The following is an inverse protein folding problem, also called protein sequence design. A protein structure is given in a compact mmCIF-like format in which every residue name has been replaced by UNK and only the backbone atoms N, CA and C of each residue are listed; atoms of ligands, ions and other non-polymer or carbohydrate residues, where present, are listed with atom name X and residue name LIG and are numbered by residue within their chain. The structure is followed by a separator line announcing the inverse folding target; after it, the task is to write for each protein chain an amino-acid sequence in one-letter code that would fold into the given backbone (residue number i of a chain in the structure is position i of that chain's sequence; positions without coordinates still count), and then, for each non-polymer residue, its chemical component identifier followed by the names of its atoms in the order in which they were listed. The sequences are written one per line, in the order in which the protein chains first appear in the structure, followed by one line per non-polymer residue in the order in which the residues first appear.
data_IF_215117458641
#
_entry.id   IF_215117458641
#
_cell.length_a   1.000
_cell.length_b   1.000
_cell.length_c   1.000
_cell.angle_alpha   90.00
_cell.angle_beta   90.00
_cell.angle_gamma   90.00
#
_symmetry.space_group_name_H-M   'P 1'
#
loop_
_entity.id
_entity.type
_entity.pdbx_description
1 polymer ?
#
# COMPACT_ATOMS: atom_id res chain seq x y z
N UNK A 1 -18.10 3.77 12.25
CA UNK A 1 -16.78 3.53 12.76
C UNK A 1 -15.72 3.50 11.27
N UNK A 2 -14.72 4.49 11.36
CA UNK A 2 -13.98 4.60 10.14
C UNK A 2 -12.90 3.41 9.98
N UNK A 3 -13.06 3.55 9.44
CA UNK A 3 -11.38 2.10 8.96
C UNK A 3 -10.40 3.09 8.40
N UNK A 4 -9.61 2.61 8.80
CA UNK A 4 -7.92 3.42 8.20
C UNK A 4 -7.16 2.61 7.41
N UNK A 5 -7.05 2.60 6.07
CA UNK A 5 -6.15 1.70 5.42
C UNK A 5 -4.54 2.44 5.29
N UNK A 6 -3.42 2.00 5.37
CA UNK A 6 -2.22 2.28 4.84
C UNK A 6 -2.19 1.66 3.25
N UNK A 7 -1.69 2.71 2.38
CA UNK A 7 -1.67 2.24 1.00
C UNK A 7 -0.19 2.85 0.41
N UNK A 8 0.16 1.59 -0.53
CA UNK A 8 1.54 1.66 -1.27
C UNK A 8 2.03 1.62 -2.23
N UNK A 9 1.05 1.22 -2.82
CA UNK A 9 1.43 0.59 -4.35
C UNK A 9 -0.12 1.04 -4.91
N UNK A 10 -0.70 0.13 -5.63
CA UNK A 10 -1.64 0.53 -6.69
C UNK A 10 -3.00 1.37 -5.79
N UNK A 11 -3.09 1.44 -5.28
CA UNK A 11 -4.33 1.92 -4.15
C UNK A 11 -4.05 3.54 -4.30
N UNK A 12 -2.60 3.79 -4.09
CA UNK A 12 -2.64 5.25 -3.45
C UNK A 12 -3.01 6.06 -4.49
N UNK A 13 -3.70 7.56 -4.62
CA UNK A 13 -4.18 8.53 -4.88
C UNK A 13 -3.59 8.75 -6.69
N UNK A 14 -4.65 8.56 -7.20
CA UNK A 14 -3.92 8.69 -8.50
C UNK A 14 -3.48 7.28 -9.30
N UNK A 15 -3.23 6.21 -8.53
CA UNK A 15 -3.43 4.76 -8.99
C UNK A 15 -4.72 4.38 -9.13
N UNK A 16 -4.57 3.50 -10.58
CA UNK A 16 -5.54 3.00 -11.36
C UNK A 16 -6.62 2.11 -10.16
N UNK A 17 -5.83 1.66 -9.34
CA UNK A 17 -6.98 0.76 -8.53
C UNK A 17 -7.66 1.60 -7.63
N UNK A 18 -7.08 3.29 -6.93
CA UNK A 18 -8.06 4.16 -6.10
C UNK A 18 -8.97 4.57 -6.78
N UNK A 19 -8.81 4.62 -8.10
CA UNK A 19 -9.98 5.50 -8.88
C UNK A 19 -11.18 3.99 -8.86
N UNK A 20 -10.98 3.11 -9.19
CA UNK A 20 -11.94 1.85 -9.03
C UNK A 20 -12.79 1.51 -8.34
N UNK A 21 -11.85 1.73 -7.05
CA UNK A 21 -12.19 1.01 -5.37
C UNK A 21 -12.68 1.79 -4.59
N UNK A 22 -11.82 2.89 -4.41
CA UNK A 22 -11.68 4.10 -3.28
C UNK A 22 -12.72 5.38 -3.86
N UNK A 23 -12.39 5.90 -5.01
CA UNK A 23 -13.17 7.04 -5.32
C UNK A 23 -14.36 6.79 -4.80
N UNK A 24 -15.04 8.37 -5.00
CA UNK A 24 -16.50 8.45 -3.34
C UNK A 24 -16.44 7.37 -2.38
N UNK A 25 -15.66 6.68 -2.19
CA UNK A 25 -15.80 5.81 -0.72
C UNK A 25 -14.60 6.49 0.21
N UNK A 26 -13.78 7.19 0.22
CA UNK A 26 -12.82 7.33 1.07
C UNK A 26 -13.14 9.11 1.77
N UNK A 27 -13.18 8.96 2.80
CA UNK A 27 -13.50 10.77 3.54
C UNK A 27 -12.81 11.09 3.69
N UNK A 28 -11.38 10.51 4.24
CA UNK A 28 -10.25 11.74 4.26
C UNK A 28 -8.71 10.41 3.71
N UNK A 29 -7.40 11.68 3.24
CA UNK A 29 -6.71 11.12 2.30
C UNK A 29 -5.12 12.02 3.05
N UNK A 30 -4.53 10.99 3.69
CA UNK A 30 -3.46 11.91 4.51
C UNK A 30 -2.03 11.25 4.18
N UNK A 31 -0.95 12.21 3.91
CA UNK A 31 -0.21 11.38 3.32
C UNK A 31 0.50 10.56 4.80
N UNK A 32 1.16 9.51 4.38
CA UNK A 32 1.55 8.78 5.80
C UNK A 32 2.97 7.82 6.19
N UNK A 33 3.56 7.03 6.57
CA UNK A 33 4.46 6.06 6.43
C UNK A 33 4.15 5.43 7.58
N UNK A 34 4.95 4.09 7.15
CA UNK A 34 4.96 2.87 7.80
C UNK A 34 6.42 2.61 7.87
N UNK A 35 6.61 1.65 9.06
CA UNK A 35 8.17 0.92 9.48
C UNK A 35 7.82 -0.37 8.01
N UNK A 36 8.78 -0.35 7.32
CA UNK A 36 8.95 -1.92 6.73
C UNK A 36 9.58 -1.81 5.74
N UNK A 37 9.78 -2.48 4.81
CA UNK A 37 10.35 -2.55 3.18
C UNK A 37 9.88 -2.94 2.34
N UNK A 38 10.15 -2.01 1.07
CA UNK A 38 9.57 -1.89 0.22
C UNK A 38 9.98 -2.76 -1.09
N UNK A 39 9.50 -3.67 -1.73
CA UNK A 39 9.65 -4.21 -2.78
C UNK A 39 9.16 -3.99 -4.25
N UNK A 40 9.89 -3.80 -5.13
CA UNK A 40 9.07 -3.44 -6.59
C UNK A 40 8.91 -4.83 -7.35
N UNK A 41 8.11 -5.21 -7.36
CA UNK A 41 7.63 -6.53 -8.12
C UNK A 41 7.42 -6.42 -9.62
N UNK A 42 8.15 -7.77 -10.59
CA UNK A 42 8.15 -7.10 -12.00
C UNK A 42 7.00 -7.81 -12.72
N UNK A 43 5.69 -7.73 -11.45
CA UNK A 43 4.52 -7.59 -11.86
C UNK A 43 3.87 -6.69 -12.13
N UNK A 44 4.30 -5.52 -12.16
CA UNK A 44 3.79 -4.00 -11.75
C UNK A 44 3.17 -4.01 -10.44
N UNK A 45 3.35 -4.07 -9.41
CA UNK A 45 2.49 -4.03 -7.91
C UNK A 45 4.34 -4.17 -7.49
N UNK A 46 3.63 -3.33 -6.16
CA UNK A 46 4.84 -3.41 -4.96
C UNK A 46 4.34 -4.66 -4.32
N UNK A 47 5.55 -5.35 -2.86
CA UNK A 47 4.88 -5.75 -1.83
C UNK A 47 5.61 -5.18 -1.02
N UNK A 48 5.49 -5.25 0.40
CA UNK A 48 5.84 -4.79 1.64
C UNK A 48 5.79 -5.84 2.78
N UNK A 49 7.05 -5.38 2.90
CA UNK A 49 6.92 -6.22 4.78
C UNK A 49 7.47 -5.38 5.61
N UNK A 50 7.45 -6.23 7.27
CA UNK A 50 7.48 -5.66 8.01
C UNK A 50 8.90 -5.28 8.46
N UNK A 51 9.45 -3.98 8.65
CA UNK A 51 10.80 -4.10 8.91
C UNK A 51 10.97 -2.67 9.12
N UNK A 52 12.53 -2.34 9.08
CA UNK A 52 13.10 -1.27 10.27
C UNK A 52 13.09 0.05 9.05
N UNK A 53 12.59 -0.50 7.75
CA UNK A 53 12.96 0.98 6.80
C UNK A 53 11.59 2.01 6.86
N UNK A 54 11.48 3.16 6.39
CA UNK A 54 10.37 4.01 5.49
C UNK A 54 9.60 3.40 4.54
N UNK A 55 8.28 3.24 4.75
CA UNK A 55 7.82 2.75 3.79
C UNK A 55 6.82 4.28 3.57
N UNK A 56 6.94 4.90 2.22
CA UNK A 56 6.01 6.11 2.63
C UNK A 56 4.46 6.10 1.05
N UNK A 57 3.68 6.49 1.72
CA UNK A 57 2.33 6.09 1.46
C UNK A 57 1.49 6.68 1.46
N UNK A 58 -0.05 6.31 1.78
CA UNK A 58 -0.92 7.61 2.12
C UNK A 58 -2.08 6.33 3.16
N UNK A 59 -2.44 7.19 4.21
CA UNK A 59 -3.26 6.53 4.62
C UNK A 59 -5.02 7.30 4.44
N UNK A 60 -5.87 5.67 3.77
CA UNK A 60 -7.15 6.43 3.13
C UNK A 60 -7.98 5.89 4.64
N UNK A 61 -9.06 6.76 4.65
CA UNK A 61 -10.17 6.83 5.85
C UNK A 61 -11.79 6.59 5.15
N UNK A 62 -11.83 5.47 5.41
CA UNK A 62 -13.42 5.16 5.05
C UNK A 62 -14.74 5.04 6.25
N UNK A 63 -15.62 5.01 6.10
CA UNK A 63 -16.43 5.09 6.53
C UNK A 63 -16.97 3.58 7.12
N UNK A 64 -17.32 2.99 6.06
CA UNK A 64 -17.93 2.17 6.28
C UNK A 64 -17.10 0.81 6.64
N UNK A 65 -16.87 -0.14 7.09
CA UNK A 65 -15.83 -1.49 7.58
C UNK A 65 -15.69 -1.95 6.16
N UNK A 66 -17.34 -2.41 5.25
CA UNK A 66 -17.62 -3.04 4.13
C UNK A 66 -16.35 -2.99 2.79
N UNK A 67 -15.46 -1.83 3.24
CA UNK A 67 -14.52 -1.75 2.17
C UNK A 67 -13.19 -2.63 2.67
N UNK A 68 -13.03 -3.49 3.77
CA UNK A 68 -12.27 -4.19 4.00
C UNK A 68 -12.46 -5.44 3.40
N UNK A 69 -13.44 -6.07 2.98
CA UNK A 69 -14.09 -6.96 2.26
C UNK A 69 -13.70 -6.78 0.82
N UNK A 70 -14.15 -6.13 0.00
CA UNK A 70 -13.73 -5.36 -1.10
C UNK A 70 -12.34 -5.39 -1.08
N UNK A 71 -11.64 -4.85 -0.91
CA UNK A 71 -9.73 -4.70 -0.92
C UNK A 71 -9.36 -6.13 -0.33
N UNK A 72 -10.40 -7.23 0.12
CA UNK A 72 -9.70 -7.85 0.41
C UNK A 72 -9.56 -8.83 -0.72
N UNK A 73 -11.00 -9.00 -1.35
CA UNK A 73 -11.42 -9.66 -2.53
C UNK A 73 -9.93 -8.89 -3.59
N UNK A 74 -10.18 -7.75 -3.78
CA UNK A 74 -8.53 -7.27 -4.90
C UNK A 74 -7.48 -7.86 -4.14
N UNK A 75 -7.08 -7.88 -3.62
CA UNK A 75 -5.75 -8.28 -2.81
C UNK A 75 -5.48 -10.33 -3.12
N UNK A 76 -6.83 -10.76 -2.71
CA UNK A 76 -6.92 -11.91 -2.55
C UNK A 76 -6.51 -12.42 -4.54
N UNK A 77 -7.43 -11.49 -5.09
CA UNK A 77 -7.53 -11.97 -6.69
C UNK A 77 -6.25 -12.34 -7.15
N UNK A 78 -4.89 -11.29 -7.04
CA UNK A 78 -3.70 -11.57 -7.40
C UNK A 78 -3.45 -12.52 -6.44
N UNK A 79 -2.70 -13.69 -7.14
CA UNK A 79 -1.99 -14.95 -6.28
C UNK A 79 -1.05 -14.52 -5.31
N UNK A 80 -1.02 -13.36 -4.78
CA UNK A 80 0.27 -13.48 -4.11
C UNK A 80 -0.13 -12.84 -2.43
N UNK A 81 -1.63 -12.90 -2.12
CA UNK A 81 -2.06 -13.58 -0.97
C UNK A 81 -1.73 -12.15 -0.09
N UNK A 82 -1.62 -11.45 -0.37
CA UNK A 82 -1.54 -10.52 0.51
C UNK A 82 -2.02 -10.75 2.03
N UNK A 83 -1.23 -10.52 3.17
CA UNK A 83 -1.65 -10.67 4.34
C UNK A 83 -2.16 -9.02 5.32
N UNK A 84 -3.60 -9.25 5.33
CA UNK A 84 -3.85 -8.08 6.13
C UNK A 84 -3.13 -8.03 7.48
N UNK A 85 -2.96 -6.87 8.25
CA UNK A 85 -2.34 -7.04 9.80
C UNK A 85 -2.83 -5.00 9.80
N UNK A 86 -2.89 -5.29 10.97
CA UNK A 86 -2.85 -3.68 11.20
C UNK A 86 -2.03 -3.34 12.18
N UNK A 87 -1.15 -2.38 11.79
CA UNK A 87 0.25 -1.69 12.31
C UNK A 87 0.31 0.01 12.83
N UNK A 88 1.53 -0.24 13.60
CA UNK A 88 0.94 1.93 13.50
C UNK A 88 1.51 2.37 12.50
N UNK A 89 0.89 3.40 12.20
CA UNK A 89 1.71 4.68 10.88
C UNK A 89 2.32 5.65 11.55
N UNK A 90 2.82 6.34 10.89
CA UNK A 90 2.81 7.76 10.97
C UNK A 90 2.74 8.82 9.88
N UNK A 91 2.19 10.55 10.80
CA UNK A 91 2.53 11.16 9.52
C UNK A 91 3.82 12.08 9.35
N UNK A 92 3.99 12.00 7.89
CA UNK A 92 5.63 12.29 7.30
C UNK A 92 6.75 13.15 8.44
N UNK A 93 6.05 13.52 9.27
CA UNK A 93 7.33 14.09 10.55
C UNK A 93 7.91 13.33 11.56
N UNK A 94 6.76 12.02 11.57
CA UNK A 94 7.25 11.06 12.35
C UNK A 94 6.12 11.15 13.38
N UNK A 95 5.25 11.62 13.57
CA UNK A 95 4.23 11.60 14.63
C UNK A 95 3.42 10.50 14.32
N UNK A 96 3.39 9.94 15.29
CA UNK A 96 1.85 8.75 15.77
C UNK A 96 0.87 9.08 14.92
N UNK A 97 0.20 8.59 14.09
CA UNK A 97 -1.28 8.44 13.91
C UNK A 97 -2.08 7.72 13.81
N UNK A 98 -1.70 6.34 14.87
CA UNK A 98 -2.55 5.29 15.54
C UNK A 98 -2.20 3.94 14.48
N UNK A 99 -3.49 3.39 14.50
CA UNK A 99 -3.20 1.73 13.57
C UNK A 99 -3.91 2.28 12.74
N UNK A 100 -3.26 1.31 11.40
CA UNK A 100 -4.34 1.56 9.98
C UNK A 100 -4.34 -0.42 9.39
N UNK A 101 -4.58 -0.61 8.84
CA UNK A 101 -4.51 -1.67 8.10
C UNK A 101 -3.62 -1.22 6.89
N UNK A 102 -2.62 -2.92 6.39
CA UNK A 102 -2.28 -2.54 5.52
C UNK A 102 -2.19 -4.06 5.27
N UNK A 103 -1.79 -4.23 3.97
CA UNK A 103 -1.51 -5.47 3.12
C UNK A 103 -0.23 -5.81 2.96
N UNK A 104 0.67 -7.00 3.66
CA UNK A 104 1.60 -7.30 3.68
C UNK A 104 1.83 -8.45 2.70
N UNK A 105 3.22 -8.51 2.10
CA UNK A 105 3.37 -10.38 2.20
C UNK A 105 5.11 -10.49 2.78
N UNK A 106 5.18 -11.85 2.93
CA UNK A 106 6.70 -11.90 3.18
C UNK A 106 7.92 -12.06 2.61
N UNK A 107 8.49 -12.12 3.36
CA UNK A 107 10.13 -12.02 2.49
C UNK A 107 10.30 -12.90 1.06
N UNK A 108 9.91 -14.28 1.72
CA UNK A 108 10.08 -15.80 1.12
C UNK A 108 8.63 -15.33 -0.45
N UNK A 109 7.82 -14.85 0.00
CA UNK A 109 6.76 -14.79 -1.58
C UNK A 109 7.75 -13.67 -2.18
N UNK A 110 7.93 -12.74 -1.80
CA UNK A 110 8.88 -11.63 -2.53
C UNK A 110 9.91 -12.17 -3.67
N UNK A 111 10.77 -13.19 -2.66
CA UNK A 111 12.04 -13.25 -3.11
C UNK A 111 11.47 -14.17 -3.83
N UNK A 112 10.31 -15.33 -4.03
CA UNK A 112 9.66 -16.12 -5.03
C UNK A 112 9.53 -15.21 -6.34
N UNK A 113 9.17 -14.15 -6.00
CA UNK A 113 8.65 -13.49 -7.28
C UNK A 113 9.67 -12.29 -8.05
N UNK A 114 10.36 -12.73 -7.57
CA UNK A 114 11.66 -11.84 -7.64
C UNK A 114 11.98 -10.22 -7.87
N UNK A 115 11.01 -10.13 -6.21
CA UNK A 115 11.40 -8.88 -6.09
C UNK A 115 12.63 -8.28 -5.90
N UNK A 116 12.80 -6.45 -5.95
CA UNK A 116 13.95 -5.99 -6.02
C UNK A 116 13.53 -4.75 -5.03
N UNK A 117 14.60 -5.01 -4.06
CA UNK A 117 14.36 -3.97 -2.91
C UNK A 117 14.16 -2.38 -3.03
N UNK A 118 13.52 -1.84 -2.56
CA UNK A 118 12.96 -0.23 -3.33
C UNK A 118 13.71 0.51 -1.84
N UNK A 119 14.81 0.69 -2.13
CA UNK A 119 15.31 1.85 -0.54
C UNK A 119 14.69 2.85 -0.65
N UNK A 120 13.93 3.40 -1.19
CA UNK A 120 13.99 4.82 -1.11
C UNK A 120 11.97 4.90 -0.72
N UNK A 121 11.77 3.89 -0.81
CA UNK A 121 10.22 3.10 0.22
C UNK A 121 9.32 4.23 -0.96
N UNK A 122 9.26 4.37 -1.77
CA UNK A 122 7.97 4.86 -2.52
C UNK A 122 7.95 4.24 -4.09
N UNK A 123 6.91 3.56 -4.52
CA UNK A 123 6.15 3.00 -5.30
C UNK A 123 6.00 4.10 -6.31
N UNK A 124 6.58 4.29 -7.42
CA UNK A 124 5.99 5.07 -8.89
C UNK A 124 5.40 4.44 -9.56
N UNK A 125 5.19 3.18 -9.48
CA UNK A 125 3.50 2.42 -10.47
C UNK A 125 3.94 3.29 -12.00
N UNK A 126 3.04 2.98 -12.34
CA UNK A 126 2.66 2.87 -13.77
C UNK A 126 3.21 4.62 -14.60
N UNK A 127 3.16 5.64 -13.91
CA UNK A 127 3.13 6.84 -14.29
C UNK A 127 5.05 6.69 -14.73
N UNK A 128 5.30 6.31 -13.97
CA UNK A 128 6.79 6.35 -14.06
C UNK A 128 7.47 5.68 -15.48
N UNK A 129 6.78 4.54 -15.84
CA UNK A 129 7.64 3.84 -16.99
C UNK A 129 6.95 4.83 -17.97
N UNK A 130 5.64 5.05 -18.04
CA UNK A 130 5.05 5.94 -19.27
C UNK A 130 6.43 7.14 -19.57
N UNK A 131 6.30 7.59 -18.61
CA UNK A 131 7.66 9.10 -19.14
C UNK A 131 9.06 8.15 -18.92
N UNK A 132 9.53 7.25 -18.92
CA UNK A 132 10.65 6.59 -18.97
C UNK A 132 10.68 6.64 -21.05
N UNK A 133 9.75 6.22 -21.49
CA UNK A 133 9.46 6.31 -22.90
C UNK A 133 9.38 7.30 -23.72
N UNK A 134 9.02 8.55 -22.86
CA UNK A 134 9.49 9.78 -23.89
C UNK A 134 10.50 10.34 -23.67
#
# INVERSE_FOLDING_TARGET
MNIKVFVYGTLKPGEVNYQRYCTGKVVEVKSAIALGQLFDLPLGYPGMTLGDSTVQGFVLTFAESAILSLLDELEDYNPRXYNRQQIQIYDPTGQALGFAWVYLMTLEQIQRLGGVLNPGGWWNGCVERIRDEG
#
